data_IF_567788719215
#
_entry.id   IF_567788719215
#
_cell.length_a   1.000
_cell.length_b   1.000
_cell.length_c   1.000
_cell.angle_alpha   90.00
_cell.angle_beta   90.00
_cell.angle_gamma   90.00
#
_symmetry.space_group_name_H-M   'P 1'
#
loop_
_entity.id
_entity.type
_entity.pdbx_description
1 polymer ?
#
# COMPACT_ATOMS: atom_id res chain seq x y z
N UNK A 1 10.34 18.01 24.54
CA UNK A 1 10.57 17.04 24.00
C UNK A 1 9.25 16.30 24.07
N UNK A 2 7.99 16.12 23.77
CA UNK A 2 7.09 15.10 23.82
C UNK A 2 7.27 13.50 23.62
N UNK A 3 7.38 12.43 24.95
CA UNK A 3 8.57 11.11 24.60
C UNK A 3 7.87 10.28 23.62
N UNK A 4 8.55 9.54 23.33
CA UNK A 4 7.90 8.06 22.50
C UNK A 4 7.36 7.45 23.78
N UNK A 5 6.21 7.11 23.23
CA UNK A 5 5.14 6.54 24.47
C UNK A 5 3.90 7.59 24.51
N UNK A 6 3.66 8.48 23.81
CA UNK A 6 2.25 9.42 24.31
C UNK A 6 1.49 8.83 23.66
N UNK A 7 0.27 8.90 23.85
CA UNK A 7 -0.89 8.55 23.23
C UNK A 7 -1.14 9.05 21.56
N UNK A 8 -0.74 10.25 21.69
CA UNK A 8 -0.51 10.90 19.80
C UNK A 8 0.70 9.82 18.88
N UNK A 9 1.33 9.63 19.73
CA UNK A 9 2.15 7.95 18.53
C UNK A 9 1.85 6.96 18.84
N UNK A 10 0.93 6.61 19.39
CA UNK A 10 -0.14 5.28 19.62
C UNK A 10 -1.01 5.38 18.54
N UNK A 11 -1.77 6.24 18.45
CA UNK A 11 -2.56 6.83 17.58
C UNK A 11 -2.32 6.38 16.24
N UNK A 12 -1.22 7.85 15.96
CA UNK A 12 0.29 7.34 14.65
C UNK A 12 0.23 6.07 14.44
N UNK A 13 0.79 4.95 14.69
CA UNK A 13 1.07 3.68 14.46
C UNK A 13 -0.24 3.27 14.33
N UNK A 14 -1.04 2.95 15.01
CA UNK A 14 -2.35 2.57 14.81
C UNK A 14 -2.88 3.02 13.37
N UNK A 15 -2.78 4.05 12.78
CA UNK A 15 -3.29 4.60 11.84
C UNK A 15 -2.67 4.32 10.92
N UNK A 16 -1.31 4.46 11.16
CA UNK A 16 -0.27 3.12 9.57
C UNK A 16 -0.60 2.39 9.44
N UNK A 17 -0.82 1.33 10.26
CA UNK A 17 -1.10 -0.17 10.13
C UNK A 17 -2.34 -0.08 8.72
N UNK A 18 -3.57 0.88 9.16
CA UNK A 18 -4.57 0.57 8.39
C UNK A 18 -3.92 0.79 6.62
N UNK A 19 -3.70 2.45 6.82
CA UNK A 19 -2.91 2.49 5.66
C UNK A 19 -1.48 3.48 5.41
N UNK A 20 -0.74 2.74 5.21
CA UNK A 20 0.62 3.21 4.97
C UNK A 20 0.89 4.93 4.67
N UNK A 21 1.17 5.31 5.73
CA UNK A 21 1.60 7.01 6.00
C UNK A 21 -0.06 8.06 7.04
N UNK A 22 -1.06 7.69 6.92
CA UNK A 22 -1.52 7.96 7.94
C UNK A 22 -1.32 8.40 9.21
N UNK A 23 -0.36 7.64 10.31
CA UNK A 23 0.15 8.17 11.38
C UNK A 23 0.50 9.25 10.95
N UNK A 24 1.51 9.48 10.02
CA UNK A 24 2.54 11.21 9.68
C UNK A 24 1.34 11.79 9.48
N UNK A 25 0.50 11.65 8.90
CA UNK A 25 -0.63 13.04 8.99
C UNK A 25 -1.11 13.35 10.22
N UNK A 26 -1.53 12.33 10.82
CA UNK A 26 -1.93 12.44 12.64
C UNK A 26 -1.09 12.99 13.26
N UNK A 27 0.71 12.96 13.03
CA UNK A 27 1.38 13.99 13.33
C UNK A 27 2.12 15.32 12.59
N UNK A 28 0.65 15.89 11.73
CA UNK A 28 1.51 16.95 11.37
C UNK A 28 2.42 16.93 9.78
N UNK A 29 2.68 15.34 9.72
CA UNK A 29 4.15 15.51 8.91
C UNK A 29 3.94 15.02 7.50
N UNK A 30 2.72 15.88 7.06
CA UNK A 30 2.29 15.59 5.43
C UNK A 30 3.47 15.35 4.49
N UNK A 31 4.42 15.60 4.08
CA UNK A 31 5.41 15.21 3.34
C UNK A 31 5.92 13.58 3.83
N UNK A 32 6.23 13.43 4.79
CA UNK A 32 6.57 11.42 4.62
C UNK A 32 5.47 10.92 4.74
N UNK A 33 3.89 11.36 4.80
CA UNK A 33 2.79 10.79 4.88
C UNK A 33 2.73 10.68 3.28
N UNK A 34 2.57 11.70 2.54
CA UNK A 34 2.77 11.07 1.21
C UNK A 34 3.98 10.20 0.62
N UNK A 35 5.10 10.42 1.17
CA UNK A 35 6.08 9.79 0.58
C UNK A 35 5.96 8.22 1.54
N UNK A 36 5.37 7.75 2.60
CA UNK A 36 5.52 6.48 2.51
C UNK A 36 4.18 5.74 2.20
N UNK A 37 3.10 6.48 1.45
CA UNK A 37 2.05 6.29 0.95
C UNK A 37 2.34 6.04 -0.26
N UNK A 38 2.65 6.68 -0.81
CA UNK A 38 3.27 6.42 -2.31
C UNK A 38 4.19 4.84 -2.38
N UNK A 39 5.06 5.26 -1.61
CA UNK A 39 5.90 3.74 -1.70
C UNK A 39 5.37 2.65 -0.92
N UNK A 40 4.38 2.59 -0.56
CA UNK A 40 3.69 1.58 0.12
C UNK A 40 2.68 0.76 -1.20
N UNK A 41 2.11 2.15 -1.82
CA UNK A 41 1.20 1.89 -3.33
C UNK A 41 2.26 1.30 -4.18
N UNK A 42 3.57 1.81 -4.47
CA UNK A 42 4.79 1.19 -4.94
C UNK A 42 4.73 -0.30 -4.85
N UNK A 43 5.07 -0.23 -3.86
CA UNK A 43 5.42 -1.55 -3.25
C UNK A 43 3.74 -2.64 -3.37
N UNK A 44 2.82 -2.07 -3.26
CA UNK A 44 1.79 -3.12 -3.21
C UNK A 44 1.51 -3.61 -5.20
N UNK A 45 1.97 -2.15 -5.50
CA UNK A 45 1.72 -2.78 -7.41
C UNK A 45 2.77 -3.64 -8.07
N UNK A 46 3.63 -3.94 -7.06
CA UNK A 46 5.06 -4.64 -7.76
C UNK A 46 5.12 -6.11 -7.15
N UNK A 47 4.49 -6.22 -5.77
CA UNK A 47 4.20 -7.50 -4.96
C UNK A 47 2.75 -8.53 -5.26
N UNK A 48 1.42 -7.58 -6.10
CA UNK A 48 0.65 -8.61 -5.70
C UNK A 48 0.28 -9.12 -7.14
N UNK A 49 -0.26 -10.09 -7.18
CA UNK A 49 -0.85 -11.33 -8.02
C UNK A 49 -1.71 -10.88 -8.95
N UNK A 50 -2.15 -9.56 -9.41
CA UNK A 50 -2.75 -8.90 -10.36
C UNK A 50 -2.62 -9.71 -11.59
N UNK A 51 -0.92 -9.70 -11.61
CA UNK A 51 -0.43 -10.35 -13.03
C UNK A 51 -0.60 -11.49 -13.52
N UNK A 52 -0.80 -12.16 -12.62
CA UNK A 52 -0.64 -13.92 -12.99
C UNK A 52 -2.50 -13.99 -13.56
N UNK A 53 -3.01 -12.81 -12.78
CA UNK A 53 -4.53 -13.17 -13.37
C UNK A 53 -4.76 -12.45 -14.59
N UNK A 54 -4.14 -11.01 -15.00
CA UNK A 54 -4.36 -11.04 -16.29
C UNK A 54 -3.55 -11.77 -17.81
N UNK A 55 -3.07 -12.45 -16.90
CA UNK A 55 -2.24 -13.63 -17.70
C UNK A 55 -2.69 -14.65 -18.24
N UNK A 56 -3.74 -14.81 -17.04
CA UNK A 56 -4.60 -16.22 -17.17
C UNK A 56 -6.04 -16.03 -18.09
N UNK A 57 -6.40 -14.21 -18.06
CA UNK A 57 -7.40 -14.27 -18.96
C UNK A 57 -7.36 -13.54 -20.41
N UNK A 58 -5.84 -13.57 -20.78
CA UNK A 58 -5.28 -13.67 -22.19
C UNK A 58 -4.89 -14.82 -22.74
N UNK A 59 -4.58 -16.05 -22.04
CA UNK A 59 -4.24 -17.12 -22.26
C UNK A 59 -5.69 -18.14 -22.85
N UNK A 60 -6.51 -17.67 -22.13
CA UNK A 60 -8.46 -18.43 -22.33
C UNK A 60 -8.89 -17.79 -23.32
N UNK A 61 -8.61 -16.27 -23.58
CA UNK A 61 -9.49 -15.57 -24.54
C UNK A 61 -8.37 -15.84 -25.75
N UNK A 62 -7.22 -16.07 -26.09
CA UNK A 62 -6.78 -16.76 -27.24
C UNK A 62 -6.11 -18.19 -27.34
N UNK A 63 -7.02 -19.03 -26.73
CA UNK A 63 -7.26 -20.06 -26.70
C UNK A 63 -8.07 -20.09 -28.31
N UNK A 64 -7.77 -21.09 -29.03
CA UNK A 64 -7.86 -21.21 -30.09
C UNK A 64 -8.10 -23.18 -30.77
N UNK A 65 -9.44 -23.61 -30.53
CA UNK A 65 -9.49 -25.08 -30.47
C UNK A 65 -8.91 -25.60 -32.50
N UNK A 66 -8.08 -26.59 -32.29
CA UNK A 66 -7.43 -26.69 -33.21
C UNK A 66 -8.79 -28.70 -33.87
N UNK A 67 -9.03 -27.80 -34.47
CA UNK A 67 -10.28 -28.94 -35.60
C UNK A 67 -9.41 -29.31 -36.39
#
# INVERSE_FOLDING_TARGET
>A
MAGQGSTGNVIAAVCSFFIPGLGQLVQGRVLKALVMFVLAGLLWLIWMGWIVHIWSIIDAALFKPRT
#
